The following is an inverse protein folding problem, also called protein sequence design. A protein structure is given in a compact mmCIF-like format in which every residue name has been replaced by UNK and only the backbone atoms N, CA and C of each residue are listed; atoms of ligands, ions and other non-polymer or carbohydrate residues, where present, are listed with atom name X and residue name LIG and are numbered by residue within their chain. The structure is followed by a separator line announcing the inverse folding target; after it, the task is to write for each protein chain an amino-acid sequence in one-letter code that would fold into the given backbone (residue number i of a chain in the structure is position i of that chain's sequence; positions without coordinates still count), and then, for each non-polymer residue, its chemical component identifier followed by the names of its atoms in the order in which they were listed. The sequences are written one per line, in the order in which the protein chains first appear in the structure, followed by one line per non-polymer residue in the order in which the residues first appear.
data_IF_505999870192
#
_entry.id   IF_505999870192
#
_cell.length_a   1.000
_cell.length_b   1.000
_cell.length_c   1.000
_cell.angle_alpha   90.00
_cell.angle_beta   90.00
_cell.angle_gamma   90.00
#
_symmetry.space_group_name_H-M   'P 1'
#
loop_
_entity.id
_entity.type
_entity.pdbx_description
1 polymer ?
#
# COMPACT_ATOMS: atom_id res chain seq x y z
N UNK A 1 -24.34 -43.77 7.47
CA UNK A 1 -23.92 -42.40 7.10
C UNK A 1 -24.64 -41.83 6.62
N UNK A 2 -25.31 -40.92 7.05
CA UNK A 2 -26.14 -40.19 6.22
C UNK A 2 -25.14 -38.98 5.36
N UNK A 3 -25.46 -39.19 4.12
CA UNK A 3 -24.90 -38.12 2.81
C UNK A 3 -24.93 -36.44 3.70
N UNK A 4 -24.34 -36.21 3.66
CA UNK A 4 -24.39 -34.64 3.80
C UNK A 4 -24.98 -34.23 2.56
N UNK A 5 -26.10 -33.50 2.72
CA UNK A 5 -27.01 -32.62 1.15
C UNK A 5 -25.80 -31.48 1.03
N UNK A 6 -25.22 -31.52 0.23
CA UNK A 6 -24.53 -29.86 -0.23
C UNK A 6 -25.67 -28.99 -0.14
N UNK A 7 -25.08 -28.08 0.49
CA UNK A 7 -26.01 -27.12 0.65
C UNK A 7 -26.24 -26.19 -0.72
N UNK A 8 -27.21 -26.17 -1.20
CA UNK A 8 -27.15 -24.94 -2.55
C UNK A 8 -26.77 -23.89 -2.35
N UNK A 9 -25.67 -23.36 -3.13
CA UNK A 9 -25.13 -22.28 -3.39
C UNK A 9 -26.41 -21.39 -3.79
N UNK A 10 -26.42 -19.95 -2.66
CA UNK A 10 -26.90 -19.04 -2.67
C UNK A 10 -26.99 -18.05 -3.52
N UNK A 11 -25.50 -17.74 -3.59
CA UNK A 11 -24.50 -17.05 -4.29
C UNK A 11 -23.64 -17.37 -4.73
N UNK A 12 -23.82 -18.73 -6.21
CA UNK A 12 -22.89 -18.77 -6.91
C UNK A 12 -21.71 -18.13 -7.34
N UNK A 13 -21.87 -16.65 -8.02
CA UNK A 13 -21.27 -15.86 -8.39
C UNK A 13 -20.09 -14.91 -6.97
N UNK A 14 -20.34 -15.36 -6.03
CA UNK A 14 -19.57 -14.73 -4.90
C UNK A 14 -18.17 -15.08 -5.15
N UNK A 15 -17.18 -14.09 -4.93
CA UNK A 15 -15.49 -14.46 -4.97
C UNK A 15 -15.73 -14.75 -3.31
N UNK A 16 -16.64 -14.86 -2.53
CA UNK A 16 -16.33 -15.43 -1.16
C UNK A 16 -16.43 -17.07 -1.08
N UNK A 17 -17.74 -17.11 -2.04
CA UNK A 17 -17.59 -18.61 -1.79
C UNK A 17 -16.78 -19.44 -3.05
N UNK A 18 -15.92 -19.11 -3.16
CA UNK A 18 -15.67 -19.91 -4.55
C UNK A 18 -14.66 -21.19 -3.33
N UNK A 19 -13.98 -21.00 -2.64
CA UNK A 19 -12.97 -21.63 -2.17
C UNK A 19 -13.58 -22.27 -0.61
N UNK A 20 -14.57 -21.32 -0.06
CA UNK A 20 -14.93 -21.37 1.42
C UNK A 20 -16.46 -21.56 1.45
N UNK A 21 -16.77 -22.39 2.71
CA UNK A 21 -18.66 -21.92 2.70
C UNK A 21 -19.47 -22.92 2.18
N UNK A 22 -18.80 -23.88 1.43
CA UNK A 22 -19.72 -25.19 0.82
C UNK A 22 -20.69 -25.85 2.11
N UNK A 23 -20.58 -25.64 3.84
CA UNK A 23 -21.51 -26.31 4.36
C UNK A 23 -22.35 -25.23 5.15
N UNK A 24 -22.20 -24.04 4.66
CA UNK A 24 -23.37 -23.16 5.46
C UNK A 24 -24.55 -23.30 5.20
N UNK A 25 -25.25 -22.89 6.19
CA UNK A 25 -26.94 -23.07 5.65
C UNK A 25 -27.28 -21.56 4.88
N UNK A 26 -28.41 -21.27 4.08
CA UNK A 26 -29.11 -20.13 3.30
C UNK A 26 -28.68 -18.85 4.40
N UNK A 27 -29.04 -19.21 5.48
CA UNK A 27 -28.95 -17.93 6.25
C UNK A 27 -27.67 -17.60 6.47
N UNK A 28 -27.01 -18.33 7.03
CA UNK A 28 -25.24 -18.35 7.35
C UNK A 28 -24.49 -17.52 5.80
N UNK A 29 -24.86 -17.94 4.51
CA UNK A 29 -24.62 -17.58 3.43
C UNK A 29 -24.66 -16.00 3.25
N UNK A 30 -26.43 -15.85 3.52
CA UNK A 30 -26.74 -14.27 3.33
C UNK A 30 -26.30 -13.49 4.02
N UNK A 31 -25.67 -13.61 5.41
CA UNK A 31 -25.01 -13.00 6.78
C UNK A 31 -23.22 -12.82 6.02
N UNK A 32 -22.57 -14.10 5.83
CA UNK A 32 -21.51 -13.89 4.93
C UNK A 32 -21.47 -13.03 4.46
N UNK A 33 -22.00 -12.99 3.08
CA UNK A 33 -22.07 -12.48 1.63
C UNK A 33 -22.48 -11.04 2.08
N UNK A 34 -23.25 -10.28 3.14
CA UNK A 34 -23.47 -9.13 3.65
C UNK A 34 -22.00 -8.57 4.13
N UNK A 35 -21.57 -9.03 4.90
CA UNK A 35 -20.66 -8.64 5.68
C UNK A 35 -19.31 -8.63 4.60
N UNK A 36 -19.29 -9.33 3.89
CA UNK A 36 -18.06 -9.27 2.94
C UNK A 36 -18.54 -8.45 1.96
N UNK A 37 -19.83 -7.77 1.41
CA UNK A 37 -19.75 -7.04 0.99
C UNK A 37 -19.38 -5.33 1.96
N UNK A 38 -19.64 -5.58 3.05
CA UNK A 38 -19.86 -4.44 3.61
C UNK A 38 -17.91 -3.77 4.00
N UNK A 39 -17.29 -5.16 3.93
CA UNK A 39 -15.97 -5.21 4.66
C UNK A 39 -14.53 -5.00 3.37
N UNK A 40 -15.11 -6.22 2.02
CA UNK A 40 -14.44 -6.41 1.57
C UNK A 40 -13.55 -7.84 1.63
N UNK A 41 -13.74 -8.92 2.83
CA UNK A 41 -13.04 -9.74 2.69
C UNK A 41 -14.33 -10.41 4.38
N UNK A 42 -13.90 -12.18 4.21
CA UNK A 42 -14.86 -12.60 5.16
C UNK A 42 -15.02 -12.62 7.14
N UNK A 43 -15.81 -11.99 7.29
CA UNK A 43 -15.96 -11.25 8.74
C UNK A 43 -16.38 -11.70 9.63
N UNK A 44 -17.73 -12.65 8.75
CA UNK A 44 -18.52 -13.85 9.59
C UNK A 44 -17.46 -14.60 9.96
N UNK A 45 -16.66 -15.11 9.08
CA UNK A 45 -15.85 -16.43 9.93
C UNK A 45 -14.80 -15.48 10.63
N UNK A 46 -14.35 -14.65 10.33
CA UNK A 46 -13.20 -13.67 11.36
C UNK A 46 -13.98 -13.90 12.91
N UNK A 47 -15.49 -13.23 12.87
CA UNK A 47 -16.36 -13.32 14.22
C UNK A 47 -16.06 -14.54 15.11
N UNK A 48 -15.86 -15.82 14.45
CA UNK A 48 -15.29 -17.15 14.86
C UNK A 48 -14.01 -17.34 15.39
N UNK A 49 -13.65 -16.84 15.00
CA UNK A 49 -11.81 -17.43 15.09
C UNK A 49 -11.44 -16.40 16.38
N UNK A 50 -10.25 -17.17 17.51
CA UNK A 50 -9.91 -16.54 18.02
C UNK A 50 -9.39 -15.31 17.86
N UNK A 51 -9.46 -14.10 18.75
CA UNK A 51 -8.41 -13.25 18.99
C UNK A 51 -6.67 -13.45 18.87
N UNK A 52 -6.33 -14.47 19.34
CA UNK A 52 -4.94 -15.05 19.61
C UNK A 52 -4.41 -16.39 18.25
N UNK A 53 -5.64 -16.43 17.98
CA UNK A 53 -5.37 -17.56 16.79
C UNK A 53 -3.59 -17.84 16.28
N UNK A 54 -3.33 -19.42 16.14
CA UNK A 54 -1.68 -19.44 16.06
C UNK A 54 -1.62 -18.89 14.37
N UNK A 55 -0.45 -18.10 14.01
CA UNK A 55 -0.03 -18.15 12.73
C UNK A 55 0.85 -19.21 12.43
N UNK A 56 1.11 -19.40 11.44
CA UNK A 56 2.37 -20.45 10.90
C UNK A 56 3.77 -19.44 10.97
N UNK A 57 5.12 -19.89 11.26
CA UNK A 57 5.99 -19.11 11.32
C UNK A 57 6.79 -19.52 9.95
N UNK A 58 6.54 -18.29 9.04
CA UNK A 58 6.95 -18.31 7.62
C UNK A 58 8.20 -17.69 7.72
N UNK A 59 9.03 -17.37 8.38
CA UNK A 59 10.60 -17.01 8.54
C UNK A 59 11.51 -17.62 7.69
N UNK A 60 12.45 -17.37 6.97
CA UNK A 60 13.99 -17.80 6.72
C UNK A 60 14.37 -19.00 8.11
N UNK A 61 14.87 -19.76 8.20
CA UNK A 61 15.35 -20.84 9.20
C UNK A 61 16.71 -20.24 9.81
N UNK A 62 17.60 -19.12 9.28
CA UNK A 62 18.23 -18.35 9.53
C UNK A 62 17.82 -17.26 10.41
N UNK A 63 16.69 -16.78 10.10
CA UNK A 63 16.13 -15.67 11.02
C UNK A 63 15.88 -16.07 12.63
N UNK A 64 15.48 -17.32 12.71
CA UNK A 64 15.44 -18.04 13.76
C UNK A 64 17.08 -18.13 14.91
N UNK A 65 17.56 -17.80 14.08
CA UNK A 65 18.97 -18.30 14.64
C UNK A 65 20.31 -17.26 14.83
N UNK A 66 19.38 -15.59 14.21
CA UNK A 66 19.38 -14.35 14.54
C UNK A 66 19.78 -13.92 16.25
N UNK A 67 20.26 -13.41 16.98
CA UNK A 67 20.16 -12.49 18.13
C UNK A 67 20.61 -11.03 17.70
N UNK A 68 19.54 -10.53 18.58
CA UNK A 68 19.51 -8.71 18.20
C UNK A 68 19.67 -8.45 19.54
N UNK A 69 20.07 -7.21 19.41
CA UNK A 69 20.53 -6.37 21.02
C UNK A 69 19.80 -6.23 21.77
N UNK A 70 20.11 -6.41 23.38
CA UNK A 70 18.90 -5.91 24.49
C UNK A 70 18.81 -4.86 24.70
N UNK A 71 19.47 -3.85 24.59
CA UNK A 71 18.76 -2.46 24.69
C UNK A 71 18.25 -2.37 23.55
N UNK A 72 17.10 -2.74 22.51
CA UNK A 72 16.67 -1.66 21.41
C UNK A 72 15.50 -1.13 22.38
N UNK A 73 15.36 0.28 21.17
CA UNK A 73 14.71 1.38 21.29
C UNK A 73 13.22 0.82 21.89
N UNK A 74 12.00 2.26 22.60
CA UNK A 74 10.78 1.57 22.37
C UNK A 74 10.51 1.81 21.39
N UNK A 75 9.18 1.22 21.09
CA UNK A 75 7.68 1.43 20.15
C UNK A 75 6.68 1.83 20.23
N UNK A 76 6.25 3.05 19.65
CA UNK A 76 4.87 3.00 19.66
C UNK A 76 4.46 2.64 18.61
N UNK A 77 3.25 1.95 18.60
CA UNK A 77 2.49 1.56 17.37
C UNK A 77 1.25 1.83 17.01
N UNK A 78 1.14 2.59 15.57
CA UNK A 78 -0.23 3.32 15.33
C UNK A 78 -0.88 2.45 14.32
N UNK A 79 -2.20 2.24 14.75
CA UNK A 79 -3.24 1.59 14.20
C UNK A 79 -4.18 2.69 13.21
N UNK A 80 -4.09 2.93 12.21
CA UNK A 80 -5.26 3.82 11.50
C UNK A 80 -6.67 2.58 11.22
N UNK A 81 -7.80 3.48 10.87
CA UNK A 81 -8.85 2.32 10.78
C UNK A 81 -10.10 3.97 9.97
N UNK A 82 -10.90 3.27 9.52
CA UNK A 82 -12.00 3.80 8.93
C UNK A 82 -13.04 2.52 8.94
N UNK A 83 -13.95 2.60 9.66
CA UNK A 83 -15.46 1.49 9.37
C UNK A 83 -14.74 -0.03 9.67
N UNK A 84 -13.62 -0.32 10.41
CA UNK A 84 -12.69 -1.78 10.45
C UNK A 84 -13.48 -2.52 11.21
N UNK A 85 -13.93 -4.18 10.56
CA UNK A 85 -14.50 -4.93 11.49
C UNK A 85 -13.88 -4.40 12.82
N UNK A 86 -14.58 -5.37 13.87
CA UNK A 86 -14.31 -5.13 15.19
C UNK A 86 -13.56 -6.34 15.39
N UNK A 87 -14.01 -7.36 15.34
CA UNK A 87 -12.87 -8.79 15.22
C UNK A 87 -11.45 -8.25 14.31
N UNK A 88 -11.69 -7.80 13.62
CA UNK A 88 -10.05 -7.70 12.80
C UNK A 88 -9.53 -6.81 13.69
N UNK A 89 -9.96 -5.76 13.78
CA UNK A 89 -9.22 -4.77 14.78
C UNK A 89 -8.44 -5.23 16.24
N UNK A 90 -9.60 -5.70 17.15
CA UNK A 90 -8.95 -6.46 18.31
C UNK A 90 -8.04 -7.88 17.71
N UNK A 91 -8.08 -7.81 16.69
CA UNK A 91 -7.08 -9.37 16.24
C UNK A 91 -5.59 -8.71 16.36
N UNK A 92 -5.42 -7.55 15.40
CA UNK A 92 -4.38 -6.80 15.47
C UNK A 92 -3.90 -6.00 16.78
N UNK A 93 -4.44 -5.82 17.76
CA UNK A 93 -4.06 -5.06 18.89
C UNK A 93 -3.72 -6.27 19.42
N UNK A 94 -4.60 -7.38 20.31
CA UNK A 94 -4.51 -8.86 20.09
C UNK A 94 -2.75 -9.39 20.31
N UNK A 95 -3.03 -9.35 18.82
CA UNK A 95 -1.15 -9.56 18.12
C UNK A 95 0.19 -9.26 18.44
N UNK A 96 -0.51 -7.77 18.46
CA UNK A 96 0.81 -6.49 18.94
C UNK A 96 1.16 -6.75 20.22
N UNK A 97 0.06 -6.89 20.55
CA UNK A 97 0.04 -7.53 22.20
C UNK A 97 0.95 -8.31 22.91
N UNK A 98 0.69 -9.52 22.19
CA UNK A 98 1.18 -10.67 22.55
C UNK A 98 2.28 -11.07 21.49
N UNK A 99 3.24 -10.36 20.93
CA UNK A 99 4.24 -10.88 19.79
C UNK A 99 5.09 -9.87 20.07
N UNK A 100 4.73 -8.84 20.67
CA UNK A 100 5.98 -7.28 21.21
C UNK A 100 6.00 -7.69 22.75
N UNK A 101 7.59 -7.90 22.89
CA UNK A 101 8.30 -8.15 23.79
C UNK A 101 7.76 -6.65 25.26
N UNK A 102 7.16 -6.83 26.12
CA UNK A 102 6.66 -5.52 27.07
C UNK A 102 7.96 -4.37 27.85
N UNK A 103 8.67 -4.76 27.26
CA UNK A 103 9.61 -3.91 27.54
C UNK A 103 9.83 -2.74 26.30
N UNK A 104 9.77 -3.70 25.24
CA UNK A 104 10.05 -2.58 23.76
C UNK A 104 8.55 -2.14 23.60
N UNK A 105 7.30 -2.54 24.04
CA UNK A 105 5.94 -1.77 23.65
C UNK A 105 5.38 -0.55 24.32
N UNK A 106 5.63 0.28 23.97
CA UNK A 106 5.52 1.45 24.84
C UNK A 106 4.26 2.01 24.34
N UNK A 107 3.25 2.01 23.86
CA UNK A 107 2.14 2.66 23.49
C UNK A 107 1.40 1.53 22.17
N UNK A 108 0.16 1.37 22.16
CA UNK A 108 -0.56 0.96 20.83
C UNK A 108 -1.72 2.58 20.75
N UNK A 109 -1.38 3.28 19.53
CA UNK A 109 -2.39 4.24 19.26
C UNK A 109 -3.27 4.22 18.57
N UNK A 110 -4.62 4.07 18.30
CA UNK A 110 -5.48 3.62 17.56
C UNK A 110 -5.94 4.86 17.02
N UNK A 111 -5.91 5.33 15.66
CA UNK A 111 -6.57 6.56 14.73
C UNK A 111 -7.74 6.22 13.99
N UNK A 112 -8.83 6.84 14.87
CA UNK A 112 -10.23 6.89 14.20
C UNK A 112 -10.17 7.87 12.90
N UNK A 113 -10.68 7.47 11.79
CA UNK A 113 -10.40 8.74 10.69
C UNK A 113 -12.11 9.02 10.69
N UNK A 114 -12.81 8.77 11.39
CA UNK A 114 -13.96 9.20 11.27
C UNK A 114 -15.09 8.10 10.90
N UNK A 115 -14.66 6.97 11.44
CA UNK A 115 -15.56 5.82 11.46
C UNK A 115 -17.37 6.28 11.68
N UNK A 116 -17.87 5.82 11.25
CA UNK A 116 -19.54 6.46 11.01
C UNK A 116 -20.43 4.58 11.24
N UNK A 117 -19.66 3.57 11.51
CA UNK A 117 -20.15 2.21 11.81
C UNK A 117 -20.58 2.14 13.06
N UNK A 118 -22.07 1.75 13.82
CA UNK A 118 -22.76 2.00 14.84
C UNK A 118 -21.54 0.26 15.49
N UNK A 119 -21.63 -0.84 14.97
CA UNK A 119 -20.91 -1.80 15.70
C UNK A 119 -19.65 -1.97 16.13
N UNK A 120 -18.73 -0.58 15.67
CA UNK A 120 -17.49 -0.09 15.82
C UNK A 120 -17.46 0.09 17.67
N UNK A 121 -17.77 1.60 17.17
CA UNK A 121 -17.85 3.05 18.18
C UNK A 121 -17.62 2.59 19.90
N UNK A 122 -18.77 1.65 20.68
CA UNK A 122 -18.94 1.73 22.34
C UNK A 122 -18.33 0.14 22.12
N UNK A 123 -17.84 -1.00 21.01
CA UNK A 123 -17.68 -2.16 21.32
C UNK A 123 -16.00 -2.21 21.44
N UNK A 124 -15.93 -1.26 20.58
CA UNK A 124 -13.97 -1.23 20.66
C UNK A 124 -13.63 -0.06 21.60
N UNK A 125 -14.17 0.32 22.13
CA UNK A 125 -13.45 1.64 23.33
C UNK A 125 -14.36 0.67 24.61
N UNK A 126 -15.03 -0.27 24.54
CA UNK A 126 -15.22 -0.94 25.81
C UNK A 126 -14.10 -2.51 25.96
N UNK A 127 -13.50 -2.54 24.95
CA UNK A 127 -11.96 -3.65 24.73
C UNK A 127 -10.68 -2.61 24.98
N UNK A 128 -10.68 -1.27 24.35
CA UNK A 128 -9.72 -0.56 25.17
C UNK A 128 -9.74 -0.29 26.70
N UNK A 129 -10.72 0.24 27.19
CA UNK A 129 -10.96 -0.21 28.57
C UNK A 129 -10.57 -1.02 29.38
N UNK A 130 -10.77 -2.58 28.81
CA UNK A 130 -10.72 -3.41 29.39
C UNK A 130 -9.25 -3.67 29.34
N UNK A 131 -8.39 -3.86 28.31
CA UNK A 131 -6.95 -4.04 28.00
C UNK A 131 -6.24 -3.11 29.21
N UNK A 132 -6.64 -1.74 28.99
CA UNK A 132 -6.11 -0.35 29.83
C UNK A 132 -6.61 -0.81 31.09
N UNK A 133 -7.40 -1.27 31.58
CA UNK A 133 -7.52 -2.00 33.29
C UNK A 133 -6.09 -3.33 33.62
N UNK A 134 -5.77 -3.91 32.32
CA UNK A 134 -4.74 -4.51 32.70
C UNK A 134 -3.45 -3.83 32.53
N UNK A 135 -3.37 -3.18 31.81
CA UNK A 135 -1.95 -2.51 31.38
C UNK A 135 -2.48 -0.95 31.20
N UNK A 136 -2.01 -0.14 32.59
CA UNK A 136 -3.01 1.21 32.22
C UNK A 136 -2.10 2.00 31.12
N UNK A 137 -3.16 2.70 30.03
CA UNK A 137 -2.32 3.69 29.30
C UNK A 137 -1.44 3.34 28.19
N UNK A 138 -1.69 1.63 27.77
CA UNK A 138 -1.36 0.46 26.83
C UNK A 138 -1.99 1.41 25.50
N UNK A 139 -3.10 1.57 25.31
CA UNK A 139 -4.33 1.77 24.33
C UNK A 139 -4.20 3.43 24.58
N UNK A 140 -4.14 4.23 23.46
CA UNK A 140 -4.53 5.21 23.53
C UNK A 140 -5.24 5.44 21.83
N UNK A 141 -6.43 6.18 21.85
CA UNK A 141 -7.52 6.51 21.25
C UNK A 141 -7.74 7.91 20.81
N UNK A 142 -7.72 8.30 19.23
CA UNK A 142 -7.33 9.96 18.54
C UNK A 142 -8.37 9.42 17.67
N UNK A 143 -9.21 10.53 17.74
CA UNK A 143 -10.34 10.29 16.77
C UNK A 143 -10.40 12.06 15.91
N UNK A 144 -10.40 11.85 15.02
CA UNK A 144 -10.70 12.83 14.21
C UNK A 144 -12.32 13.41 13.93
N UNK A 145 -12.61 14.76 13.77
CA UNK A 145 -13.71 15.22 14.24
C UNK A 145 -14.46 15.10 12.44
N UNK A 146 -13.59 15.06 11.81
CA UNK A 146 -14.08 14.45 10.16
C UNK A 146 -12.58 13.67 9.58
N UNK A 147 -13.51 12.87 8.07
CA UNK A 147 -12.67 12.53 7.42
C UNK A 147 -11.46 13.10 6.96
N UNK A 148 -10.27 12.82 7.11
CA UNK A 148 -8.86 13.61 6.55
C UNK A 148 -7.81 12.74 5.52
N UNK A 149 -8.37 11.15 6.18
CA UNK A 149 -7.57 10.47 5.14
C UNK A 149 -6.37 9.66 5.58
N UNK A 150 -5.70 9.14 4.85
CA UNK A 150 -4.44 8.16 5.29
C UNK A 150 -3.43 8.95 6.13
N UNK A 151 -3.33 10.30 5.10
CA UNK A 151 -1.61 10.81 5.09
C UNK A 151 -1.51 11.36 6.68
N UNK A 152 -3.14 11.53 6.53
CA UNK A 152 -3.32 12.74 7.76
C UNK A 152 -3.32 12.24 9.36
N UNK A 153 -4.57 11.06 9.25
CA UNK A 153 -4.08 10.04 10.33
C UNK A 153 -3.06 9.78 11.01
N UNK A 154 -1.89 9.27 9.74
CA UNK A 154 -0.48 9.33 10.13
C UNK A 154 0.13 10.16 10.95
N UNK A 155 0.34 11.12 10.80
CA UNK A 155 0.70 12.52 11.33
C UNK A 155 -0.08 12.57 12.77
N UNK A 156 -1.29 12.58 12.73
CA UNK A 156 -2.15 12.67 14.00
C UNK A 156 -1.60 11.50 14.78
N UNK A 157 -1.41 10.04 14.36
CA UNK A 157 -0.62 8.77 15.15
C UNK A 157 0.17 9.37 15.74
N UNK A 158 1.51 9.72 14.85
CA UNK A 158 2.63 10.27 14.58
C UNK A 158 3.34 11.57 15.51
N UNK A 159 1.99 12.20 16.07
CA UNK A 159 2.17 13.43 16.94
C UNK A 159 1.64 13.15 18.30
N UNK A 160 1.24 11.86 18.32
CA UNK A 160 0.51 11.14 19.77
C UNK A 160 1.85 10.36 20.31
N UNK A 161 2.72 10.00 19.39
CA UNK A 161 3.49 8.89 20.25
C UNK A 161 4.55 9.21 20.60
N UNK A 162 4.87 8.92 21.67
CA UNK A 162 6.17 9.03 22.95
C UNK A 162 7.35 8.12 22.80
N UNK A 163 7.55 7.49 22.10
CA UNK A 163 8.00 6.02 22.03
C UNK A 163 9.35 6.50 20.91
N UNK A 164 10.38 5.83 21.03
CA UNK A 164 11.86 5.99 20.17
C UNK A 164 11.63 5.81 18.62
N UNK A 165 10.76 4.84 18.30
CA UNK A 165 10.24 4.74 17.42
C UNK A 165 9.34 4.32 17.04
N UNK A 166 8.21 4.74 16.17
CA UNK A 166 7.32 4.32 15.48
C UNK A 166 7.16 3.40 13.84
N UNK A 167 6.00 2.51 14.87
CA UNK A 167 5.50 1.61 13.72
C UNK A 167 4.32 1.79 12.97
N UNK A 168 3.75 1.93 11.78
CA UNK A 168 2.59 2.96 10.99
C UNK A 168 1.94 1.39 11.08
N UNK A 169 0.87 0.67 10.78
CA UNK A 169 0.52 -0.65 10.58
C UNK A 169 -0.97 -0.29 10.28
N UNK A 170 -1.17 -1.43 9.31
CA UNK A 170 -3.18 -1.22 8.31
C UNK A 170 -3.72 -1.64 10.23
N UNK A 171 -4.95 -1.65 10.21
CA UNK A 171 -5.78 -2.21 11.37
C UNK A 171 -5.72 -3.83 10.74
N UNK A 172 -5.89 -4.35 9.98
CA UNK A 172 -5.90 -5.51 9.29
C UNK A 172 -4.54 -6.79 9.33
N UNK A 173 -4.40 -6.17 10.14
CA UNK A 173 -3.07 -7.07 10.52
C UNK A 173 -2.83 -8.32 11.56
N UNK A 174 -2.10 -9.40 11.26
CA UNK A 174 -1.71 -9.96 13.06
C UNK A 174 -0.60 -10.03 12.42
N UNK A 175 0.22 -9.17 13.47
CA UNK A 175 2.07 -9.31 14.12
C UNK A 175 2.26 -11.02 14.07
N UNK A 176 3.17 -11.48 13.71
CA UNK A 176 4.00 -12.87 14.00
C UNK A 176 4.59 -12.57 14.90
N UNK A 177 5.64 -13.78 15.52
CA UNK A 177 6.13 -13.89 16.71
C UNK A 177 7.63 -12.76 15.98
N UNK A 178 8.30 -12.22 17.01
CA UNK A 178 9.91 -11.83 16.77
C UNK A 178 9.69 -10.54 15.87
N UNK A 179 8.38 -10.16 15.22
CA UNK A 179 8.25 -9.19 14.51
C UNK A 179 8.93 -7.69 14.67
N UNK A 180 9.30 -7.62 15.72
CA UNK A 180 9.55 -6.11 16.15
C UNK A 180 10.70 -5.71 16.63
N UNK A 181 11.76 -6.86 16.95
CA UNK A 181 13.33 -6.72 17.00
C UNK A 181 14.29 -6.77 15.69
N UNK A 182 13.46 -7.33 14.99
CA UNK A 182 14.13 -6.77 13.60
C UNK A 182 14.47 -5.81 13.28
N UNK A 183 13.10 -4.98 13.01
CA UNK A 183 13.07 -3.56 12.79
C UNK A 183 13.87 -2.78 13.51
N UNK A 184 13.61 -2.97 14.85
CA UNK A 184 14.46 -1.76 16.14
C UNK A 184 15.72 -2.39 16.33
N UNK A 185 16.31 -3.49 15.51
CA UNK A 185 17.73 -3.59 15.62
C UNK A 185 18.05 -2.47 14.48
N UNK A 186 17.31 -3.22 13.29
CA UNK A 186 17.94 -1.97 11.95
C UNK A 186 17.83 -0.61 12.51
N UNK A 187 16.72 0.18 12.97
CA UNK A 187 16.69 1.61 12.97
C UNK A 187 17.72 1.72 14.21
N UNK A 188 18.14 0.61 15.09
CA UNK A 188 19.27 1.27 15.99
C UNK A 188 20.49 1.65 15.57
N UNK A 189 20.62 0.82 14.16
CA UNK A 189 22.13 0.56 13.97
C UNK A 189 22.26 1.87 12.83
N UNK A 190 21.12 2.11 12.11
CA UNK A 190 21.12 3.74 11.66
C UNK A 190 19.67 3.82 11.67
N UNK A 191 20.04 5.67 12.40
CA UNK A 191 18.67 6.13 12.85
C UNK A 191 17.71 6.66 11.75
N UNK A 192 18.02 6.96 10.31
CA UNK A 192 18.21 7.37 9.50
C UNK A 192 17.44 6.32 8.50
N UNK A 193 17.47 5.07 8.16
CA UNK A 193 16.93 4.05 8.12
C UNK A 193 14.94 4.41 8.55
N UNK A 194 14.32 4.05 7.04
CA UNK A 194 12.80 3.58 7.45
C UNK A 194 13.07 2.12 6.54
N UNK A 195 12.53 1.40 8.01
CA UNK A 195 11.91 -0.10 7.49
C UNK A 195 10.33 -1.00 7.42
N UNK A 196 10.23 -1.62 6.22
CA UNK A 196 9.22 -2.25 6.15
C UNK A 196 9.23 -3.95 6.47
N UNK A 197 8.53 -4.45 6.94
CA UNK A 197 8.29 -5.71 7.40
C UNK A 197 7.79 -6.53 5.96
N UNK A 198 7.86 -7.85 5.95
CA UNK A 198 7.56 -8.57 5.16
C UNK A 198 5.79 -9.12 5.20
N UNK A 199 5.07 -8.56 4.20
CA UNK A 199 3.48 -8.68 4.47
C UNK A 199 3.37 -10.30 4.03
N UNK A 200 2.94 -11.18 5.10
CA UNK A 200 2.32 -12.50 4.72
C UNK A 200 0.83 -11.97 4.18
N UNK A 201 0.23 -12.84 3.04
CA UNK A 201 -1.02 -12.59 2.35
C UNK A 201 -1.58 -13.53 3.51
N UNK A 202 -2.95 -12.83 4.02
CA UNK A 202 -4.14 -13.12 4.49
C UNK A 202 -4.88 -13.28 3.57
N UNK A 203 -5.84 -14.31 3.25
CA UNK A 203 -6.52 -14.31 2.12
C UNK A 203 -7.75 -14.02 2.44
N UNK A 204 -8.75 -12.82 1.83
CA UNK A 204 -9.47 -12.70 2.23
C UNK A 204 -11.24 -13.58 2.51
N UNK A 205 -10.83 -14.89 2.17
CA UNK A 205 -12.04 -15.64 2.00
C UNK A 205 -11.96 -16.76 2.83
N UNK A 206 -10.99 -17.24 3.32
CA UNK A 206 -10.75 -18.44 4.51
C UNK A 206 -10.11 -18.06 5.92
N UNK A 207 -9.38 -16.65 5.37
CA UNK A 207 -8.22 -15.73 6.70
C UNK A 207 -7.33 -16.61 6.78
N UNK A 208 -6.87 -17.77 5.71
CA UNK A 208 -5.70 -18.52 5.76
C UNK A 208 -4.71 -17.63 5.41
N UNK A 209 -3.09 -18.09 5.98
CA UNK A 209 -1.83 -17.26 5.74
C UNK A 209 -1.16 -17.84 5.06
N UNK A 210 -0.91 -17.16 3.75
CA UNK A 210 0.01 -17.07 2.67
C UNK A 210 1.53 -16.58 2.35
N UNK A 211 2.68 -17.64 2.95
CA UNK A 211 4.18 -17.17 2.87
C UNK A 211 4.03 -16.27 1.73
N UNK A 212 4.21 -15.10 1.72
CA UNK A 212 5.12 -14.35 0.86
C UNK A 212 6.44 -14.10 0.44
N UNK A 213 7.10 -13.73 -0.57
CA UNK A 213 8.59 -14.27 -0.87
C UNK A 213 8.88 -12.74 -0.54
N UNK A 214 10.06 -11.97 -0.11
CA UNK A 214 10.72 -10.82 -0.43
C UNK A 214 10.62 -10.31 -1.02
N UNK A 215 10.38 -8.94 -1.63
CA UNK A 215 10.83 -8.32 -2.58
C UNK A 215 10.53 -6.67 -1.95
N UNK A 216 11.86 -5.92 -3.05
CA UNK A 216 11.53 -4.44 -2.47
C UNK A 216 10.18 -3.82 -3.04
N UNK A 217 10.32 -2.59 -2.89
CA UNK A 217 9.31 -1.96 -3.26
C UNK A 217 9.33 -0.85 -4.25
N UNK A 218 9.09 -0.67 -5.15
CA UNK A 218 8.48 0.37 -6.13
C UNK A 218 7.45 1.13 -6.40
N UNK A 219 7.19 1.60 -7.55
CA UNK A 219 6.40 2.77 -8.09
C UNK A 219 6.34 2.85 -9.73
N UNK A 220 5.32 3.18 -10.07
CA UNK A 220 5.05 3.57 -11.77
C UNK A 220 4.70 5.05 -11.83
N UNK A 221 4.52 5.39 -12.88
CA UNK A 221 4.95 7.02 -13.50
C UNK A 221 3.22 7.58 -12.75
N UNK A 222 2.45 6.38 -12.58
CA UNK A 222 0.79 6.96 -12.18
C UNK A 222 1.32 6.84 -10.12
N UNK A 223 2.31 6.80 -10.11
CA UNK A 223 2.79 6.69 -8.43
C UNK A 223 1.86 5.52 -7.98
N UNK A 224 1.51 4.57 -8.27
CA UNK A 224 1.15 3.30 -7.68
C UNK A 224 2.21 2.27 -7.19
N UNK A 225 2.39 2.02 -6.19
CA UNK A 225 3.35 0.95 -5.77
C UNK A 225 3.17 -0.36 -6.57
N UNK A 226 4.47 -1.15 -6.71
CA UNK A 226 4.86 -1.90 -6.94
C UNK A 226 6.04 -2.96 -6.36
N UNK A 227 5.88 -4.28 -6.42
CA UNK A 227 6.99 -5.14 -6.08
C UNK A 227 7.88 -5.07 -7.25
N UNK A 228 8.73 -4.82 -6.78
CA UNK A 228 10.31 -4.73 -7.61
C UNK A 228 11.56 -5.94 -7.02
N UNK A 229 11.81 -6.89 -7.86
CA UNK A 229 13.07 -7.44 -7.40
C UNK A 229 14.31 -6.50 -6.45
N UNK A 230 14.76 -7.82 -5.75
CA UNK A 230 15.76 -7.03 -4.52
C UNK A 230 17.25 -7.03 -5.79
N UNK A 231 17.91 -5.79 -5.87
CA UNK A 231 19.25 -5.84 -6.65
C UNK A 231 19.81 -7.33 -6.59
N UNK A 232 20.37 -7.28 -7.80
CA UNK A 232 21.52 -8.36 -8.02
C UNK A 232 22.45 -9.00 -7.42
N UNK A 233 22.88 -7.81 -6.71
CA UNK A 233 23.85 -8.06 -5.45
C UNK A 233 23.71 -8.98 -4.34
N UNK A 234 21.78 -8.06 -3.51
CA UNK A 234 21.48 -9.23 -2.63
C UNK A 234 20.47 -10.21 -2.96
N UNK A 235 20.31 -10.74 -4.66
CA UNK A 235 20.07 -12.02 -4.86
C UNK A 235 20.73 -13.06 -4.85
N UNK A 236 22.24 -12.31 -5.22
CA UNK A 236 23.62 -13.68 -4.81
C UNK A 236 23.93 -14.04 -3.68
N UNK A 237 23.64 -13.22 -2.09
CA UNK A 237 23.68 -13.48 -1.57
C UNK A 237 23.35 -14.82 -0.91
N UNK A 238 22.08 -15.09 -1.63
CA UNK A 238 21.39 -16.70 -1.08
C UNK A 238 21.14 -16.41 0.02
N UNK A 239 20.77 -15.61 0.35
CA UNK A 239 19.88 -15.00 2.25
C UNK A 239 19.46 -14.02 2.47
N UNK A 240 18.03 -14.78 2.02
CA UNK A 240 16.52 -13.91 2.81
C UNK A 240 16.50 -13.65 3.82
N UNK A 241 17.41 -13.63 4.47
CA UNK A 241 17.21 -13.22 6.07
C UNK A 241 17.69 -11.58 6.19
N UNK A 242 18.61 -11.61 5.21
CA UNK A 242 19.41 -10.22 5.47
C UNK A 242 18.38 -8.89 4.75
N UNK A 243 18.37 -7.74 5.11
CA UNK A 243 17.46 -6.66 4.96
C UNK A 243 18.11 -6.33 3.31
N UNK A 244 17.11 -5.54 2.92
CA UNK A 244 17.06 -5.73 1.40
C UNK A 244 17.17 -3.83 1.29
N UNK A 245 17.74 -3.23 0.31
CA UNK A 245 17.27 -1.71 0.06
C UNK A 245 16.49 -1.80 -0.92
N UNK A 246 15.23 -1.11 -0.70
CA UNK A 246 13.92 -0.80 -0.92
C UNK A 246 13.83 1.09 -1.67
N UNK A 247 13.50 0.76 -2.86
CA UNK A 247 13.45 2.42 -3.84
C UNK A 247 12.08 2.71 -2.86
N UNK A 248 10.94 2.03 -2.66
CA UNK A 248 9.79 2.72 -1.94
C UNK A 248 9.86 2.19 -1.20
N UNK A 249 8.27 2.35 -0.06
CA UNK A 249 7.84 2.06 0.97
C UNK A 249 6.34 1.54 0.54
N UNK A 250 5.58 0.47 0.73
CA UNK A 250 4.28 0.04 0.45
C UNK A 250 3.35 0.93 1.71
N UNK A 251 3.21 0.52 2.27
CA UNK A 251 2.31 0.96 3.47
C UNK A 251 2.21 1.14 4.89
N UNK A 252 2.75 -0.38 5.48
CA UNK A 252 3.68 -0.45 6.58
C UNK A 252 4.86 -0.08 6.86
N UNK A 253 4.99 0.89 8.06
CA UNK A 253 6.54 0.99 8.02
C UNK A 253 7.05 1.18 9.49
N UNK A 254 8.36 1.27 10.07
CA UNK A 254 8.77 1.58 10.92
C UNK A 254 10.06 2.55 10.54
N UNK A 255 10.08 3.84 11.81
CA UNK A 255 11.16 4.52 11.58
C UNK A 255 11.63 4.84 13.31
N UNK A 256 12.89 5.36 13.34
CA UNK A 256 12.75 6.39 14.34
C UNK A 256 12.19 7.81 14.26
N UNK A 257 11.13 8.04 15.49
CA UNK A 257 10.24 9.13 15.52
C UNK A 257 10.86 10.56 15.66
N UNK A 258 12.27 10.66 15.84
CA UNK A 258 12.52 12.70 15.86
C UNK A 258 13.24 12.04 14.00
N UNK A 259 13.87 11.48 13.61
CA UNK A 259 14.23 11.46 11.91
C UNK A 259 13.02 11.41 11.07
N UNK A 260 11.66 11.12 11.58
CA UNK A 260 10.53 11.58 10.97
C UNK A 260 10.10 12.84 10.51
N UNK A 261 10.30 13.12 11.92
CA UNK A 261 10.16 14.50 12.56
C UNK A 261 10.86 15.71 11.43
N UNK A 262 12.03 15.47 11.66
CA UNK A 262 13.39 15.87 10.89
C UNK A 262 12.91 15.86 9.31
N UNK A 263 12.54 15.22 8.82
CA UNK A 263 12.13 14.89 7.27
C UNK A 263 11.01 15.27 7.23
N UNK A 264 10.34 16.00 8.11
CA UNK A 264 9.09 16.50 7.70
C UNK A 264 7.67 15.78 7.71
N UNK A 265 7.63 14.64 8.51
CA UNK A 265 6.60 14.18 8.47
C UNK A 265 6.21 13.33 6.84
N UNK A 266 4.74 13.39 7.33
CA UNK A 266 4.26 12.89 5.78
C UNK A 266 3.65 14.41 5.06
N UNK A 267 3.15 14.26 3.87
CA UNK A 267 2.41 15.44 3.52
C UNK A 267 1.45 15.60 3.77
N UNK A 268 0.46 16.43 4.63
CA UNK A 268 -1.07 16.86 5.39
C UNK A 268 -1.87 17.39 3.88
N UNK A 269 -1.05 17.57 2.91
CA UNK A 269 -2.43 18.10 1.69
C UNK A 269 -2.62 17.07 0.80
N UNK A 270 -2.23 15.56 1.02
CA UNK A 270 -2.65 14.98 0.53
C UNK A 270 -3.81 14.31 0.82
N UNK A 271 -4.65 13.83 0.12
CA UNK A 271 -5.91 13.17 0.89
C UNK A 271 -6.37 12.21 0.27
N UNK A 272 -7.53 11.60 1.87
CA UNK A 272 -8.47 10.29 1.43
C UNK A 272 -6.71 9.27 1.15
N UNK A 273 -6.54 8.79 -0.17
CA UNK A 273 -5.66 7.72 0.27
C UNK A 273 -4.36 7.81 -1.54
N UNK A 274 -3.66 7.23 -1.14
CA UNK A 274 -2.33 7.09 -2.21
C UNK A 274 -1.27 7.88 -2.33
N UNK A 275 -0.20 7.47 -3.22
CA UNK A 275 0.89 8.49 -3.17
C UNK A 275 1.94 9.07 -2.05
N UNK A 276 1.55 8.50 -0.69
CA UNK A 276 1.96 9.05 0.72
C UNK A 276 3.12 8.03 0.45
N UNK A 277 2.83 7.26 0.48
CA UNK A 277 3.93 5.81 0.66
C UNK A 277 5.23 5.99 -0.34
N UNK A 278 4.76 6.54 -1.89
CA UNK A 278 6.04 6.63 -3.23
C UNK A 278 6.51 8.27 -2.42
N UNK A 279 5.66 9.23 -2.26
CA UNK A 279 6.03 10.26 -1.71
C UNK A 279 7.00 10.50 -0.76
N UNK A 280 7.14 9.56 0.53
CA UNK A 280 7.84 9.53 1.99
C UNK A 280 9.21 8.64 0.71
N UNK A 281 8.76 7.18 0.06
CA UNK A 281 10.16 6.64 -0.15
C UNK A 281 10.92 7.94 -1.02
N UNK A 282 10.99 8.48 -2.12
CA UNK A 282 11.09 9.30 -2.92
C UNK A 282 12.24 10.55 -1.79
N UNK A 283 11.29 10.90 -0.90
CA UNK A 283 11.91 12.10 0.34
C UNK A 283 12.60 11.40 0.84
N UNK A 284 12.61 10.29 1.41
CA UNK A 284 13.64 9.74 2.25
C UNK A 284 14.94 9.72 1.73
N UNK A 285 15.19 9.03 0.73
CA UNK A 285 16.16 8.83 -0.45
C UNK A 285 16.50 9.81 -0.68
N UNK A 286 16.00 10.87 -1.55
CA UNK A 286 16.38 12.37 -1.50
C UNK A 286 17.37 13.25 -0.22
N UNK A 287 16.84 13.17 0.93
CA UNK A 287 17.08 13.58 1.60
C UNK A 287 17.95 13.26 2.49
N UNK A 288 18.82 11.52 2.49
CA UNK A 288 19.94 11.37 2.72
C UNK A 288 19.81 10.10 4.47
N UNK A 289 18.52 9.62 4.12
CA UNK A 289 18.15 8.21 4.57
C UNK A 289 18.00 7.17 3.89
N UNK A 290 17.87 6.33 4.22
CA UNK A 290 17.23 5.24 3.23
C UNK A 290 16.08 4.50 3.57
N UNK A 291 15.54 3.57 2.64
CA UNK A 291 14.48 2.64 2.99
C UNK A 291 14.81 0.82 2.62
N UNK A 292 14.73 0.02 3.70
CA UNK A 292 14.85 -1.28 3.75
C UNK A 292 13.55 -2.03 3.95
N UNK A 293 13.75 -3.14 3.34
CA UNK A 293 12.61 -4.44 3.52
C UNK A 293 13.39 -5.25 4.05
N UNK A 294 12.98 -5.58 5.27
CA UNK A 294 13.65 -6.39 6.49
C UNK A 294 13.09 -7.95 6.62
N UNK A 295 13.32 -8.90 6.52
CA UNK A 295 12.70 -10.56 6.20
C UNK A 295 12.67 -10.64 6.97
N UNK A 296 13.02 -10.90 8.12
CA UNK A 296 12.74 -11.41 9.41
C UNK A 296 11.85 -11.22 9.83
N UNK A 297 11.39 -10.26 9.86
CA UNK A 297 9.91 -9.27 10.27
C UNK A 297 9.23 -9.53 9.57
N UNK A 298 7.94 -10.20 10.17
CA UNK A 298 6.91 -10.97 9.46
C UNK A 298 5.33 -10.52 9.96
N UNK A 299 4.61 -9.80 9.25
CA UNK A 299 3.20 -8.84 9.25
C UNK A 299 2.04 -9.98 8.63
N UNK A 300 1.24 -11.21 9.15
CA UNK A 300 0.28 -11.37 8.11
C UNK A 300 -0.96 -10.15 7.82
N UNK A 301 -1.31 -10.17 6.53
CA UNK A 301 -2.13 -8.71 6.17
C UNK A 301 -2.91 -8.70 5.46
N UNK A 302 -4.30 -8.48 5.64
CA UNK A 302 -5.70 -9.00 4.91
C UNK A 302 -6.06 -8.55 3.43
N UNK A 303 -5.35 -9.32 2.36
CA UNK A 303 -5.45 -8.47 1.11
C UNK A 303 -7.08 -8.61 0.86
N UNK A 304 -7.65 -7.15 0.96
CA UNK A 304 -9.07 -7.56 0.42
C UNK A 304 -8.97 -7.44 -1.09
N UNK A 305 -10.27 -8.10 -1.08
CA UNK A 305 -11.11 -8.37 -2.76
C UNK A 305 -11.66 -6.92 -3.14
N UNK A 306 -12.08 -6.01 -2.30
CA UNK A 306 -12.56 -4.99 -2.33
C UNK A 306 -12.42 -3.70 -1.44
N UNK A 307 -12.72 -2.36 -1.71
CA UNK A 307 -12.26 -1.25 -0.61
C UNK A 307 -13.96 -0.68 -0.95
N UNK A 308 -14.59 -0.84 -0.14
CA UNK A 308 -16.23 -0.35 0.16
C UNK A 308 -16.07 1.21 0.19
N UNK A 309 -15.46 1.52 1.09
CA UNK A 309 -15.42 2.91 1.70
C UNK A 309 -14.41 3.55 0.57
N UNK A 310 -14.32 2.88 -0.35
CA UNK A 310 -13.50 3.99 -1.52
C UNK A 310 -13.49 3.15 -2.99
N UNK A 311 -14.59 3.27 -3.71
CA UNK A 311 -14.68 2.55 -5.18
C UNK A 311 -14.24 2.72 -5.78
N UNK A 312 -13.29 4.51 -5.86
CA UNK A 312 -12.69 4.65 -7.46
C UNK A 312 -11.56 5.97 -6.30
N UNK A 313 -10.51 5.74 -6.81
CA UNK A 313 -9.41 6.01 -6.03
C UNK A 313 -8.51 7.00 -7.14
N UNK A 314 -8.94 6.82 -7.81
CA UNK A 314 -8.26 7.23 -9.44
C UNK A 314 -8.52 9.42 -9.06
N UNK A 315 -9.45 9.97 -8.93
CA UNK A 315 -8.98 10.83 -8.67
C UNK A 315 -8.21 11.35 -7.49
N UNK A 316 -8.17 10.99 -6.17
CA UNK A 316 -7.53 11.28 -4.99
C UNK A 316 -5.87 11.03 -5.44
N UNK A 317 -5.62 9.76 -6.21
CA UNK A 317 -4.55 9.67 -6.46
C UNK A 317 -4.09 10.20 -7.59
N UNK A 318 -5.01 10.87 -8.59
CA UNK A 318 -4.39 11.75 -9.92
C UNK A 318 -3.75 12.73 -8.94
N UNK A 319 -5.05 13.63 -7.93
CA UNK A 319 -4.14 14.39 -7.01
C UNK A 319 -2.77 14.86 -6.16
N UNK A 320 -2.72 13.55 -5.36
CA UNK A 320 -1.52 13.31 -4.92
C UNK A 320 -0.28 12.80 -5.80
N UNK A 321 -0.64 11.95 -6.83
CA UNK A 321 0.38 12.06 -7.78
C UNK A 321 1.29 13.13 -8.15
N UNK A 322 0.51 13.95 -8.70
CA UNK A 322 0.79 15.67 -8.91
C UNK A 322 1.26 16.78 -8.42
N UNK A 323 0.89 16.07 -6.78
CA UNK A 323 1.93 17.03 -5.86
C UNK A 323 2.96 16.14 -5.69
N UNK A 324 3.19 14.74 -5.44
CA UNK A 324 4.84 14.65 -5.39
C UNK A 324 5.52 14.74 -6.94
N UNK A 325 4.60 15.31 -8.21
CA UNK A 325 5.39 15.61 -9.15
C UNK A 325 6.03 16.64 -9.34
N UNK A 326 5.49 18.11 -8.54
CA UNK A 326 5.33 19.09 -8.33
C UNK A 326 6.66 19.39 -7.07
N UNK A 327 6.69 18.47 -6.46
CA UNK A 327 7.47 19.29 -5.18
C UNK A 327 8.66 17.94 -5.66
N UNK A 328 8.82 16.54 -5.67
CA UNK A 328 10.31 15.59 -5.81
C UNK A 328 10.93 15.28 -7.18
N UNK A 329 10.05 15.26 -8.46
CA UNK A 329 10.35 14.85 -9.92
C UNK A 329 10.91 15.85 -10.78
N UNK A 330 11.18 16.90 -10.18
CA UNK A 330 11.75 17.98 -11.17
C UNK A 330 11.34 18.10 -12.39
N UNK A 331 12.45 17.59 -13.37
CA UNK A 331 11.79 17.37 -15.01
C UNK A 331 10.86 16.17 -16.20
N UNK A 332 10.97 15.33 -14.47
CA UNK A 332 10.73 13.98 -14.31
C UNK A 332 8.96 14.15 -14.47
N UNK A 333 8.62 15.28 -13.80
CA UNK A 333 7.01 15.28 -14.01
C UNK A 333 6.14 14.83 -14.87
N UNK A 334 6.84 15.25 -16.07
CA UNK A 334 6.07 15.10 -17.33
C UNK A 334 5.57 14.12 -17.59
N UNK A 335 6.06 12.78 -17.07
CA UNK A 335 5.89 11.42 -17.40
C UNK A 335 5.12 10.84 -16.19
N UNK A 336 4.81 11.63 -14.67
CA UNK A 336 3.23 12.07 -14.33
C UNK A 336 2.12 12.30 -14.94
N UNK A 337 2.55 13.69 -15.76
CA UNK A 337 1.75 14.12 -16.42
C UNK A 337 1.07 13.20 -17.45
N UNK A 338 1.71 12.45 -18.62
CA UNK A 338 1.65 11.49 -19.44
C UNK A 338 0.92 10.16 -19.12
N UNK A 339 1.30 9.85 -17.57
CA UNK A 339 0.90 8.50 -17.17
C UNK A 339 -0.91 8.57 -16.46
N UNK A 340 -1.16 9.86 -16.32
CA UNK A 340 -2.60 10.31 -16.11
C UNK A 340 -3.45 11.03 -16.98
N UNK A 341 -2.58 11.15 -18.52
CA UNK A 341 -3.28 11.44 -19.48
C UNK A 341 -4.06 12.66 -19.06
N UNK A 342 -2.51 13.84 -18.82
CA UNK A 342 -2.66 15.35 -18.56
C UNK A 342 -2.04 15.97 -19.76
N UNK A 343 -2.40 17.32 -20.15
CA UNK A 343 -1.80 18.25 -20.50
C UNK A 343 -0.52 18.53 -19.69
N UNK A 344 0.80 18.77 -20.88
CA UNK A 344 1.93 18.83 -20.28
C UNK A 344 1.75 20.52 -19.23
N UNK A 345 0.92 21.56 -20.13
CA UNK A 345 0.69 23.04 -19.70
C UNK A 345 -0.53 23.32 -19.14
N UNK A 346 -1.09 24.22 -18.26
CA UNK A 346 -2.32 24.27 -18.65
C UNK A 346 -3.56 23.40 -18.20
N UNK A 347 -3.09 22.11 -17.51
CA UNK A 347 -4.02 21.39 -17.13
C UNK A 347 -5.28 21.66 -15.69
N UNK A 348 -5.20 22.72 -15.17
CA UNK A 348 -6.11 23.35 -14.02
C UNK A 348 -6.41 22.39 -13.09
N UNK A 349 -5.89 21.36 -12.65
CA UNK A 349 -5.82 20.25 -11.66
C UNK A 349 -5.33 21.03 -10.26
N UNK A 350 -5.94 21.46 -9.38
CA UNK A 350 -5.91 21.93 -8.01
C UNK A 350 -5.41 20.75 -6.92
N UNK A 351 -3.84 20.76 -7.04
CA UNK A 351 -3.17 20.16 -6.26
C UNK A 351 -2.89 20.62 -5.06
N UNK A 352 -3.71 21.60 -4.56
CA UNK A 352 -3.25 22.79 -3.63
C UNK A 352 -2.03 23.44 -3.11
N UNK A 353 -1.53 24.19 -1.77
CA UNK A 353 -0.25 24.50 -1.78
C UNK A 353 0.62 23.68 -1.53
N UNK A 354 1.96 24.13 -1.79
CA UNK A 354 2.76 23.08 -1.96
C UNK A 354 4.05 23.84 -1.38
N UNK A 355 4.14 24.87 -1.09
CA UNK A 355 5.48 25.84 -0.94
C UNK A 355 5.78 25.47 0.08
N UNK A 356 5.46 24.76 1.78
CA UNK A 356 6.10 24.09 2.59
C UNK A 356 6.74 23.20 2.44
N UNK A 357 6.39 21.98 1.53
CA UNK A 357 7.15 20.77 0.86
C UNK A 357 8.51 20.89 0.30
N UNK A 358 8.29 22.47 -0.47
CA UNK A 358 9.25 22.90 -1.59
C UNK A 358 10.37 23.41 -0.74
N UNK A 359 9.94 24.39 0.17
CA UNK A 359 11.33 25.24 1.42
C UNK A 359 11.42 24.22 2.24
N UNK A 360 10.71 22.58 2.32
CA UNK A 360 11.51 21.47 3.51
C UNK A 360 12.78 21.10 2.71
N UNK A 361 12.66 20.32 1.14
CA UNK A 361 13.44 19.95 0.59
C UNK A 361 14.11 20.71 -0.16
N UNK A 362 14.58 22.73 0.08
CA UNK A 362 15.35 23.15 -0.03
C UNK A 362 16.37 22.74 1.45
N UNK A 363 15.46 23.50 2.44
CA UNK A 363 16.54 23.53 3.73
C UNK A 363 17.44 22.28 4.50
N UNK A 364 16.30 21.01 3.76
CA UNK A 364 16.91 19.55 3.69
C UNK A 364 18.12 19.87 2.93
N UNK A 365 18.60 20.19 1.97
CA UNK A 365 19.34 20.23 0.43
C UNK A 365 19.41 18.38 -0.15
N UNK A 366 18.07 18.49 -0.36
CA UNK A 366 17.59 17.12 -0.97
C UNK A 366 18.40 16.81 -2.47
N UNK A 367 18.79 15.65 -2.88
CA UNK A 367 18.99 15.42 -3.65
C UNK A 367 18.68 15.49 -5.20
N UNK A 368 18.71 15.74 -6.27
CA UNK A 368 17.38 15.97 -7.54
C UNK A 368 17.00 14.91 -7.97
N UNK A 369 16.15 14.70 -8.29
CA UNK A 369 15.49 13.43 -8.71
C UNK A 369 16.15 12.15 -9.70
N UNK A 370 16.75 13.02 -10.64
CA UNK A 370 18.17 12.26 -11.40
C UNK A 370 18.63 11.65 -10.69
N UNK A 371 19.56 11.88 -9.49
CA UNK A 371 20.26 11.04 -8.66
C UNK A 371 19.43 9.83 -7.73
N UNK A 372 17.95 9.74 -8.30
CA UNK A 372 17.37 8.72 -7.49
C UNK A 372 17.24 7.44 -8.29
N UNK A 373 16.71 8.43 -9.72
CA UNK A 373 16.92 7.93 -10.97
C UNK A 373 18.04 6.55 -11.11
N UNK A 374 19.23 7.26 -10.68
CA UNK A 374 20.77 6.87 -10.88
C UNK A 374 21.17 5.67 -10.31
N UNK A 375 20.65 5.94 -8.89
CA UNK A 375 21.30 5.45 -7.63
C UNK A 375 20.55 4.60 -6.59
N UNK A 376 18.73 4.95 -7.10
CA UNK A 376 18.31 3.84 -6.32
C UNK A 376 17.35 3.55 -7.12
N UNK A 377 16.69 4.19 -8.28
CA UNK A 377 15.47 3.41 -8.74
C UNK A 377 16.11 3.14 -10.58
N UNK A 378 17.14 2.75 -10.19
CA UNK A 378 17.81 2.39 -11.49
C UNK A 378 16.75 1.89 -12.61
N UNK A 379 15.77 0.59 -12.24
CA UNK A 379 14.77 0.03 -13.48
C UNK A 379 13.67 0.55 -13.62
N UNK A 380 13.50 1.77 -12.91
CA UNK A 380 12.31 2.76 -13.39
C UNK A 380 12.30 3.72 -14.82
N UNK A 381 12.12 3.04 -16.13
CA UNK A 381 11.91 3.27 -17.34
C UNK A 381 11.25 4.53 -17.50
N UNK A 382 11.99 5.87 -17.89
CA UNK A 382 11.78 7.33 -18.39
C UNK A 382 10.91 7.53 -19.96
N UNK A 383 10.26 8.67 -19.93
CA UNK A 383 9.77 8.42 -21.21
C UNK A 383 10.32 10.00 -21.99
N UNK A 384 11.48 10.07 -22.26
CA UNK A 384 12.14 11.23 -22.40
C UNK A 384 12.24 11.37 -23.80
N UNK A 385 12.53 10.28 -24.70
CA UNK A 385 12.68 10.35 -26.45
C UNK A 385 11.40 10.32 -26.91
N UNK A 386 10.31 10.54 -26.43
CA UNK A 386 8.84 10.99 -26.91
C UNK A 386 8.62 12.02 -28.10
N UNK A 387 8.11 11.41 -29.32
CA UNK A 387 7.74 12.70 -30.30
C UNK A 387 6.57 12.90 -30.19
N UNK A 388 5.66 12.52 -29.56
CA UNK A 388 3.95 12.78 -28.99
C UNK A 388 3.51 11.44 -28.37
N UNK A 389 2.19 12.21 -27.39
CA UNK A 389 1.33 11.78 -26.72
C UNK A 389 0.39 12.15 -27.04
N UNK A 390 -0.66 11.14 -26.95
CA UNK A 390 -2.08 12.02 -26.79
C UNK A 390 -3.05 10.53 -27.30
N UNK A 391 -4.44 11.20 -27.39
CA UNK A 391 -5.46 10.11 -27.92
C UNK A 391 -5.10 9.81 -28.89
N UNK A 392 -5.36 8.75 -29.77
CA UNK A 392 -5.58 7.98 -31.53
C UNK A 392 -6.87 7.85 -31.25
N UNK A 393 -7.23 8.35 -31.87
CA UNK A 393 -8.92 8.50 -32.49
C UNK A 393 -8.68 8.09 -34.22
N UNK A 394 -9.77 7.16 -34.41
CA UNK A 394 -9.96 6.63 -35.31
C UNK A 394 -10.89 7.56 -36.95
N UNK A 395 -10.07 7.93 -37.40
CA UNK A 395 -10.92 9.14 -38.53
C UNK A 395 -11.98 8.63 -39.04
N UNK A 396 -12.19 7.46 -40.03
CA UNK A 396 -13.68 6.70 -40.52
C UNK A 396 -14.46 7.08 -39.26
N UNK A 397 -14.27 6.37 -37.97
CA UNK A 397 -14.93 6.20 -37.04
C UNK A 397 -14.92 6.83 -36.00
N UNK A 398 -15.01 8.43 -35.71
CA UNK A 398 -14.83 9.82 -35.37
C UNK A 398 -15.48 9.87 -34.14
N UNK A 399 -15.72 8.66 -33.24
CA UNK A 399 -16.30 8.15 -31.77
C UNK A 399 -15.41 7.45 -31.17
N UNK A 400 -14.19 6.81 -31.93
CA UNK A 400 -14.24 5.29 -31.53
C UNK A 400 -12.17 6.05 -31.05
N UNK A 401 -11.96 5.66 -30.18
CA UNK A 401 -10.33 5.69 -29.86
C UNK A 401 -9.76 4.20 -29.67
N UNK A 402 -8.23 4.28 -29.83
CA UNK A 402 -7.47 3.23 -29.52
C UNK A 402 -7.18 2.86 -27.89
N UNK A 403 -7.82 1.73 -27.86
CA UNK A 403 -8.06 1.57 -26.10
C UNK A 403 -6.84 -0.07 -25.86
N UNK A 404 -6.53 -0.08 -24.65
CA UNK A 404 -5.88 -1.42 -24.17
C UNK A 404 -6.60 -2.31 -23.73
N UNK A 405 -7.86 -2.18 -23.56
CA UNK A 405 -9.26 -3.12 -22.82
C UNK A 405 -8.34 -2.97 -21.18
N UNK A 406 -9.36 -3.70 -20.49
CA UNK A 406 -9.15 -3.80 -19.21
C UNK A 406 -8.52 -4.63 -18.81
N UNK A 407 -7.67 -5.54 -19.34
CA UNK A 407 -6.57 -6.36 -18.97
C UNK A 407 -5.34 -5.89 -19.92
N UNK A 408 -4.52 -5.29 -19.02
CA UNK A 408 -2.81 -5.35 -19.93
C UNK A 408 -2.03 -6.67 -20.15
N UNK A 409 -0.66 -6.15 -21.06
CA UNK A 409 -0.38 -7.25 -21.62
C UNK A 409 -0.27 -7.05 -23.53
N UNK A 410 0.04 -8.32 -23.51
CA UNK A 410 0.41 -8.03 -24.84
C UNK A 410 -1.23 -9.06 -25.74
N UNK A 411 -2.17 -8.10 -25.88
CA UNK A 411 -3.82 -8.66 -26.14
C UNK A 411 -3.57 -7.48 -27.46
N UNK A 412 -4.35 -8.21 -28.34
CA UNK A 412 -4.76 -7.63 -29.56
C UNK A 412 -5.70 -5.99 -28.56
N UNK A 413 -4.88 -4.55 -29.39
CA UNK A 413 -5.86 -3.48 -29.14
C UNK A 413 -6.94 -3.70 -29.51
N UNK A 414 -7.93 -3.00 -29.03
CA UNK A 414 -9.44 -2.82 -28.86
C UNK A 414 -10.15 -1.55 -29.61
N UNK A 415 -10.87 -1.24 -30.38
CA UNK A 415 -11.86 -0.38 -30.54
C UNK A 415 -13.16 -1.00 -29.74
N UNK A 416 -13.54 0.48 -28.42
CA UNK A 416 -14.72 -0.04 -27.85
C UNK A 416 -15.95 0.32 -28.93
N UNK A 417 -16.71 -0.57 -29.49
CA UNK A 417 -17.32 -1.89 -29.40
C UNK A 417 -17.28 -3.03 -30.03
N UNK A 418 -17.48 -4.17 -29.75
CA UNK A 418 -17.81 -5.59 -30.10
C UNK A 418 -16.74 -6.24 -30.95
N UNK A 419 -16.43 -7.27 -30.82
CA UNK A 419 -15.11 -8.20 -31.59
C UNK A 419 -15.35 -7.92 -32.93
N UNK A 420 -14.04 -8.14 -33.77
CA UNK A 420 -13.21 -8.68 -34.01
C UNK A 420 -11.58 -8.66 -34.83
N UNK A 421 -11.21 -9.61 -34.24
CA UNK A 421 -9.91 -9.91 -34.83
C UNK A 421 -9.12 -8.94 -36.41
N UNK A 422 -8.28 -8.39 -36.29
CA UNK A 422 -7.33 -8.57 -37.47
C UNK A 422 -5.97 -7.47 -37.51
N UNK A 423 -4.73 -8.65 -37.79
CA UNK A 423 -3.51 -7.90 -37.65
C UNK A 423 -3.08 -7.81 -39.16
N UNK A 424 -2.50 -6.00 -39.13
CA UNK A 424 -2.44 -5.82 -40.29
C UNK A 424 -0.16 -5.15 -40.07
N UNK A 425 0.86 -5.99 -40.43
CA UNK A 425 1.77 -5.83 -40.72
C UNK A 425 2.60 -4.25 -41.49
N UNK A 426 3.11 -3.13 -40.75
CA UNK A 426 3.84 -2.60 -42.12
C UNK A 426 5.14 -1.87 -42.01
N UNK A 427 5.95 -2.14 -42.93
CA UNK A 427 7.71 -2.48 -43.04
C UNK A 427 7.59 -0.47 -43.16
N UNK A 428 8.21 0.32 -42.07
CA UNK A 428 8.87 1.27 -42.45
C UNK A 428 9.98 1.66 -40.95
N UNK A 429 11.00 2.37 -41.02
CA UNK A 429 11.74 2.66 -39.61
C UNK A 429 11.16 2.46 -38.21
N UNK A 430 11.78 1.11 -37.88
CA UNK A 430 10.61 1.25 -36.66
C UNK A 430 10.48 2.16 -35.49
N UNK A 431 9.16 2.37 -35.46
CA UNK A 431 8.62 3.54 -34.57
C UNK A 431 8.09 2.59 -33.72
N UNK A 432 7.95 2.86 -31.93
CA UNK A 432 7.11 1.93 -30.91
C UNK A 432 5.87 2.73 -30.64
N UNK A 433 4.92 2.34 -30.96
CA UNK A 433 3.58 2.60 -30.48
C UNK A 433 3.97 1.93 -29.40
N UNK A 434 3.65 2.83 -27.87
CA UNK A 434 3.38 2.36 -26.73
C UNK A 434 2.20 2.88 -26.27
N UNK A 435 0.98 1.63 -25.74
CA UNK A 435 0.21 2.33 -24.73
C UNK A 435 0.18 1.95 -23.54
N UNK A 436 -0.42 3.27 -22.84
CA UNK A 436 -0.03 3.03 -21.41
C UNK A 436 -1.93 3.37 -21.45
N UNK A 437 -2.12 2.61 -19.94
CA UNK A 437 -3.38 2.25 -19.59
C UNK A 437 -3.69 3.48 -18.40
N UNK A 438 -4.74 4.25 -18.72
CA UNK A 438 -5.28 5.27 -18.23
C UNK A 438 -6.75 5.46 -18.80
N UNK A 439 -8.20 4.80 -17.94
CA UNK A 439 -9.59 5.26 -18.62
C UNK A 439 -9.97 4.15 -19.77
N UNK A 440 -11.88 4.90 -19.92
CA UNK A 440 -13.01 4.05 -20.46
C UNK A 440 -13.56 4.45 -21.27
N UNK A 441 -13.24 6.12 -22.10
CA UNK A 441 -14.25 6.47 -23.02
C UNK A 441 -13.03 8.02 -23.85
N UNK A 442 -13.38 7.89 -25.29
CA UNK A 442 -12.92 9.23 -25.91
C UNK A 442 -12.64 10.48 -25.08
N UNK A 443 -13.38 10.76 -24.39
CA UNK A 443 -13.39 11.86 -23.26
C UNK A 443 -12.51 12.08 -22.33
N UNK A 444 -12.37 10.36 -21.57
CA UNK A 444 -11.75 10.02 -20.44
C UNK A 444 -10.78 9.08 -20.72
N UNK A 445 -10.03 9.42 -22.15
CA UNK A 445 -9.14 8.04 -22.78
C UNK A 445 -7.89 7.88 -22.45
N UNK A 446 -7.54 6.74 -23.13
CA UNK A 446 -5.80 6.18 -22.86
C UNK A 446 -4.98 6.79 -24.02
N UNK A 447 -3.90 7.33 -23.59
CA UNK A 447 -3.01 7.90 -24.30
C UNK A 447 -1.87 6.70 -25.10
N UNK A 448 -1.78 7.00 -26.01
CA UNK A 448 -0.72 6.15 -27.10
C UNK A 448 0.28 7.49 -26.46
N UNK A 449 1.32 6.77 -27.02
CA UNK A 449 3.08 7.23 -26.71
C UNK A 449 3.83 6.74 -27.78
N UNK A 450 4.32 7.89 -28.66
CA UNK A 450 5.01 7.31 -29.63
C UNK A 450 6.27 7.27 -29.92
N UNK A 451 7.36 6.56 -29.51
CA UNK A 451 9.01 6.58 -29.06
C UNK A 451 9.77 6.38 -30.41
N UNK A 452 10.39 7.13 -30.44
CA UNK A 452 11.96 6.85 -31.46
C UNK A 452 12.60 5.66 -31.34
N UNK A 453 12.71 4.17 -32.33
CA UNK A 453 13.68 3.66 -31.47
C UNK A 453 14.92 4.08 -31.61
N UNK A 454 16.19 4.14 -30.76
CA UNK A 454 17.14 4.33 -30.69
C UNK A 454 17.97 3.35 -31.08
N UNK A 455 18.50 3.21 -32.78
CA UNK A 455 19.30 1.99 -32.73
C UNK A 455 20.69 1.76 -31.75
#
# INVERSE_FOLDING_TARGET
MAAMEQSEKLFPNSALFKTWGANLSEDDQREAQSLYEKYGYNVYLSDRLPLDRPLPDTRDPRCLAKKYAKDLPSISVILIYINEALSVIKRAIQSIITHTPKKLLKEIILVDDYSNYNDLGKPLQDYIDQINKEMPGLLKKVRHTQQMGLSQSRISGWEHATADVVAILDAHIEATEGWAEPLLDRIKADRTVVVSPVFDKVHFDDLHVERYIPFSHGFDWAMWCTYEPFSSEWVKKMDESQPGKSPSVMGIFAADRAFLGEIGGLDGGMTVYGGENVELGIRVWLCGGSIEVVPCSRIAHIERAHKPYAPDLSPAMRRNALRVADIWLDEYKKNVFIAWNIPLEDHMVDIGDVSQRKELREKLKCKPFKWYLENVYTSLSTWDNMLGYGVLRNDLLKNHCVDQGSVPGNIPISMNATSNNHRSGHTGTPMTLTLLAAGRTCRDGRVAMFTRLLN
#
